data_IF_394108406480
#
_entry.id   IF_394108406480
#
_cell.length_a   1.000
_cell.length_b   1.000
_cell.length_c   1.000
_cell.angle_alpha   90.00
_cell.angle_beta   90.00
_cell.angle_gamma   90.00
#
_symmetry.space_group_name_H-M   'P 1'
#
loop_
_entity.id
_entity.type
_entity.pdbx_description
1 polymer ?
#
# COMPACT_ATOMS: atom_id res chain seq x y z
N UNK A 1 13.32 1.95 -15.43
CA UNK A 1 11.74 1.87 -15.25
C UNK A 1 11.97 1.54 -13.23
N UNK A 2 11.16 2.67 -12.70
CA UNK A 2 10.79 2.20 -11.01
C UNK A 2 10.09 1.55 -10.56
N UNK A 3 10.25 0.55 -10.01
CA UNK A 3 9.15 0.15 -8.70
C UNK A 3 8.43 0.82 -8.25
N UNK A 4 6.84 1.06 -8.53
CA UNK A 4 5.81 1.44 -8.08
C UNK A 4 5.44 1.28 -6.34
N UNK A 5 5.90 -0.07 -5.88
CA UNK A 5 6.12 -0.48 -4.64
C UNK A 5 7.21 -0.12 -3.87
N UNK A 6 8.26 -0.54 -4.47
CA UNK A 6 8.97 -0.39 -3.43
C UNK A 6 10.22 1.30 -3.51
N UNK A 7 10.17 1.66 -4.94
CA UNK A 7 10.56 2.83 -5.39
C UNK A 7 12.20 3.06 -5.40
N UNK A 8 12.21 1.38 -5.81
CA UNK A 8 14.13 0.96 -6.15
C UNK A 8 14.16 0.88 -7.91
N UNK A 9 15.29 1.89 -8.36
CA UNK A 9 15.21 1.45 -9.77
C UNK A 9 15.67 0.28 -10.20
N UNK A 10 14.97 0.06 -11.43
CA UNK A 10 15.09 -1.34 -11.88
C UNK A 10 16.58 -1.48 -12.62
N UNK A 11 17.81 -2.36 -12.42
CA UNK A 11 18.80 -2.49 -12.99
C UNK A 11 18.39 -2.77 -14.50
N UNK A 12 19.55 -2.24 -15.47
CA UNK A 12 18.86 -2.36 -17.39
C UNK A 12 18.40 -3.65 -17.83
N UNK A 13 17.56 -4.73 -16.96
CA UNK A 13 17.44 -6.03 -17.46
C UNK A 13 16.11 -6.15 -17.58
N UNK A 14 15.63 -6.56 -18.64
CA UNK A 14 14.20 -7.22 -19.09
C UNK A 14 14.61 -8.36 -18.61
N UNK A 15 13.77 -9.09 -17.83
CA UNK A 15 14.25 -9.75 -16.88
C UNK A 15 12.47 -10.64 -16.15
N UNK A 16 12.59 -11.78 -15.74
CA UNK A 16 11.28 -12.45 -15.27
C UNK A 16 10.97 -11.42 -14.32
N UNK A 17 11.81 -10.92 -13.22
CA UNK A 17 11.42 -10.31 -11.64
C UNK A 17 11.07 -8.82 -12.16
N UNK A 18 11.34 -8.69 -13.28
CA UNK A 18 10.17 -7.55 -13.95
C UNK A 18 9.11 -7.27 -14.09
N UNK A 19 8.12 -6.87 -14.02
CA UNK A 19 6.44 -6.59 -14.76
C UNK A 19 5.90 -5.93 -15.25
N UNK A 20 5.53 -4.81 -16.29
CA UNK A 20 4.67 -3.95 -16.46
C UNK A 20 3.08 -4.48 -16.02
N UNK A 21 2.44 -3.68 -15.98
CA UNK A 21 0.88 -4.15 -15.30
C UNK A 21 0.12 -4.46 -16.74
N UNK A 22 -0.41 -5.64 -16.98
CA UNK A 22 -1.09 -5.78 -17.93
C UNK A 22 -2.08 -5.00 -17.99
N UNK A 23 -3.00 -4.58 -17.14
CA UNK A 23 -4.60 -4.32 -16.88
C UNK A 23 -4.41 -2.30 -17.92
N UNK A 24 -3.13 -1.80 -16.89
CA UNK A 24 -3.15 -0.57 -17.51
C UNK A 24 -1.61 -0.38 -18.38
N UNK A 25 -1.00 -0.95 -18.66
CA UNK A 25 0.10 -0.97 -19.49
C UNK A 25 1.15 0.12 -18.93
N UNK A 26 1.06 0.98 -17.98
CA UNK A 26 1.63 2.49 -17.31
C UNK A 26 2.82 1.92 -16.14
N UNK A 27 2.45 0.78 -15.52
CA UNK A 27 2.94 0.40 -14.27
C UNK A 27 3.65 -0.72 -14.17
N UNK A 28 4.89 -0.52 -13.23
CA UNK A 28 5.74 -1.39 -13.53
C UNK A 28 6.27 -1.52 -11.95
N UNK A 29 6.68 -2.98 -11.57
CA UNK A 29 7.23 -3.42 -10.70
C UNK A 29 8.06 -4.61 -10.93
N UNK A 30 8.84 -4.62 -9.56
CA UNK A 30 9.26 -5.54 -9.10
C UNK A 30 8.24 -7.19 -9.12
N UNK A 31 8.29 -8.30 -10.10
CA UNK A 31 7.43 -9.11 -9.77
C UNK A 31 7.46 -9.77 -8.15
N UNK A 32 8.09 -9.25 -7.56
CA UNK A 32 8.42 -10.23 -5.74
C UNK A 32 7.56 -9.11 -4.73
N UNK A 33 7.52 -7.69 -5.38
CA UNK A 33 7.13 -6.73 -4.67
C UNK A 33 5.66 -6.48 -5.12
N UNK A 34 5.01 -7.11 -6.22
CA UNK A 34 3.62 -7.39 -6.49
C UNK A 34 3.12 -8.48 -5.96
N UNK A 35 3.78 -9.53 -5.63
CA UNK A 35 3.59 -11.14 -5.32
C UNK A 35 3.26 -10.62 -3.38
N UNK A 36 4.14 -9.84 -2.92
CA UNK A 36 4.15 -9.64 -1.55
C UNK A 36 3.07 -8.85 -1.35
N UNK A 37 2.82 -7.70 -2.02
CA UNK A 37 1.70 -6.92 -1.37
C UNK A 37 0.34 -8.08 -1.81
N UNK A 38 -0.07 -8.46 -2.80
CA UNK A 38 -1.30 -9.41 -3.35
C UNK A 38 -0.92 -10.31 -1.85
N UNK A 39 0.15 -10.89 -1.39
CA UNK A 39 -0.02 -11.74 -0.28
C UNK A 39 -0.49 -11.03 1.06
N UNK A 40 -0.43 -9.85 1.22
CA UNK A 40 -0.57 -8.97 2.11
C UNK A 40 -1.75 -8.63 2.09
N UNK A 41 -2.51 -8.18 1.31
CA UNK A 41 -3.42 -7.44 0.49
C UNK A 41 -4.52 -8.27 0.78
N UNK A 42 -4.33 -9.45 0.01
CA UNK A 42 -5.49 -10.62 -0.03
C UNK A 42 -6.15 -10.28 -1.35
N UNK A 43 -7.35 -11.10 -1.69
CA UNK A 43 -8.27 -10.36 -2.55
C UNK A 43 -8.80 -9.64 -2.39
N UNK A 44 -9.48 -9.20 -0.93
CA UNK A 44 -10.31 -8.15 -0.74
C UNK A 44 -9.40 -6.91 -1.11
N UNK A 45 -8.62 -6.85 -0.34
CA UNK A 45 -7.67 -5.75 -0.41
C UNK A 45 -6.79 -4.80 -1.43
N UNK A 46 -6.42 -6.50 -2.15
CA UNK A 46 -5.45 -6.04 -3.47
C UNK A 46 -6.29 -4.90 -4.78
N UNK A 47 -5.87 -3.90 -4.30
CA UNK A 47 -6.23 -2.90 -5.65
C UNK A 47 -4.93 -2.11 -6.29
N UNK A 48 -4.68 -1.62 -7.09
CA UNK A 48 -3.74 -0.54 -8.03
C UNK A 48 -3.96 0.74 -8.13
N UNK A 49 -3.87 2.23 -7.68
CA UNK A 49 -4.62 3.53 -7.68
C UNK A 49 -4.50 3.50 -9.45
N UNK A 50 -3.81 3.32 -10.12
CA UNK A 50 -3.87 3.73 -11.75
C UNK A 50 -5.35 2.58 -12.43
N UNK A 51 -5.14 1.47 -11.55
CA UNK A 51 -5.93 0.26 -12.33
C UNK A 51 -7.75 1.17 -11.95
N UNK A 52 -8.31 1.00 -12.81
CA UNK A 52 -10.13 2.02 -12.35
C UNK A 52 -10.55 0.26 -11.94
N UNK A 53 -10.48 -0.67 -12.89
CA UNK A 53 -11.27 -1.95 -12.84
C UNK A 53 -10.47 -2.81 -11.52
N UNK A 54 -10.67 -3.01 -10.76
CA UNK A 54 -10.08 -4.08 -9.80
C UNK A 54 -10.49 -5.15 -10.01
N UNK A 55 -11.17 -5.75 -10.64
CA UNK A 55 -11.87 -7.33 -11.15
C UNK A 55 -11.00 -7.55 -12.19
N UNK A 56 -10.15 -6.73 -13.26
CA UNK A 56 -10.38 -6.96 -14.33
C UNK A 56 -8.41 -6.86 -13.69
N UNK A 57 -7.87 -5.92 -12.77
CA UNK A 57 -6.86 -5.95 -12.24
C UNK A 57 -6.25 -7.47 -11.90
N UNK A 58 -7.13 -7.87 -10.69
CA UNK A 58 -7.31 -9.16 -10.03
C UNK A 58 -6.56 -10.03 -11.21
N UNK A 59 -7.97 -10.46 -12.11
CA UNK A 59 -7.63 -11.05 -13.35
C UNK A 59 -6.69 -11.36 -14.01
N UNK A 60 -6.30 -9.81 -14.18
CA UNK A 60 -4.65 -10.29 -15.22
C UNK A 60 -3.45 -10.38 -14.25
N UNK A 61 -3.65 -10.37 -12.72
CA UNK A 61 -2.45 -10.77 -11.93
C UNK A 61 -2.53 -11.57 -11.51
N UNK A 62 -3.44 -12.68 -11.44
CA UNK A 62 -3.68 -14.07 -11.57
C UNK A 62 -3.20 -14.69 -13.25
N UNK A 63 -3.48 -14.35 -14.02
CA UNK A 63 -3.38 -14.68 -15.39
C UNK A 63 -1.78 -14.29 -15.79
N UNK A 64 -0.92 -13.56 -14.96
CA UNK A 64 0.64 -13.40 -14.67
C UNK A 64 1.47 -14.03 -13.72
N UNK A 65 0.60 -15.11 -12.77
CA UNK A 65 0.93 -15.99 -12.12
C UNK A 65 1.51 -15.59 -10.27
N UNK A 66 0.41 -14.30 -10.70
CA UNK A 66 0.63 -13.68 -9.00
C UNK A 66 -0.19 -14.16 -8.10
N UNK A 67 -0.17 -14.86 -7.24
CA UNK A 67 -1.14 -15.79 -6.15
C UNK A 67 -0.94 -14.53 -5.31
N UNK A 68 -2.89 -14.58 -5.01
CA UNK A 68 -3.48 -13.76 -4.26
C UNK A 68 -4.78 -14.40 -3.49
N UNK A 69 -4.25 -14.42 -1.65
CA UNK A 69 -5.16 -15.56 -1.10
C UNK A 69 -6.24 -14.66 -0.69
N UNK A 70 -7.46 -15.77 -0.95
CA UNK A 70 -8.91 -15.82 -0.36
C UNK A 70 -9.22 -15.85 0.67
N UNK A 71 -8.49 -14.40 1.89
CA UNK A 71 -9.17 -14.02 2.82
C UNK A 71 -10.43 -13.42 2.78
N UNK A 72 -10.94 -13.99 2.82
CA UNK A 72 -12.61 -13.86 2.86
C UNK A 72 -12.96 -13.64 4.57
N UNK A 73 -13.07 -12.11 4.74
CA UNK A 73 -13.49 -11.51 5.75
C UNK A 73 -14.61 -11.96 6.14
N UNK A 74 -14.69 -13.05 6.98
CA UNK A 74 -16.04 -13.75 7.56
C UNK A 74 -16.12 -12.66 9.13
N UNK A 75 -17.76 -12.05 8.05
CA UNK A 75 -18.14 -11.54 9.50
C UNK A 75 -18.54 -12.21 10.54
N UNK A 76 -17.88 -13.02 11.75
CA UNK A 76 -18.73 -13.68 12.46
C UNK A 76 -17.66 -13.64 13.51
N UNK A 77 -17.79 -13.72 14.92
CA UNK A 77 -17.24 -13.51 16.17
C UNK A 77 -16.58 -14.54 16.68
N UNK A 78 -15.27 -15.35 16.17
CA UNK A 78 -14.49 -16.02 17.28
C UNK A 78 -13.13 -16.40 16.73
N UNK A 79 -12.12 -15.76 17.02
CA UNK A 79 -10.83 -15.86 16.66
C UNK A 79 -10.49 -14.64 16.13
N UNK A 80 -10.06 -13.74 16.85
CA UNK A 80 -9.09 -13.14 16.35
C UNK A 80 -8.05 -12.69 16.13
N UNK A 81 -7.98 -12.68 14.72
CA UNK A 81 -6.46 -11.98 13.97
C UNK A 81 -6.42 -12.99 12.49
N UNK A 82 -7.49 -13.30 12.06
CA UNK A 82 -7.45 -14.60 10.70
C UNK A 82 -7.90 -13.53 9.76
N UNK A 83 -8.62 -12.64 9.45
CA UNK A 83 -8.77 -11.93 8.10
C UNK A 83 -8.94 -10.72 8.07
N UNK A 84 -7.92 -10.07 8.84
CA UNK A 84 -8.17 -8.66 8.65
C UNK A 84 -6.34 -8.79 7.97
N UNK A 85 -6.20 -7.67 7.01
CA UNK A 85 -4.98 -7.48 6.25
C UNK A 85 -4.19 -6.54 7.32
N UNK A 86 -3.08 -7.30 7.32
CA UNK A 86 -1.67 -7.32 8.88
C UNK A 86 -1.63 -5.75 8.87
N UNK A 87 -2.25 -4.92 8.31
CA UNK A 87 -2.06 -3.22 8.70
C UNK A 87 -3.74 -2.97 9.74
N UNK A 88 -4.52 -3.37 9.37
CA UNK A 88 -5.48 -3.55 10.15
C UNK A 88 -5.44 -3.55 11.64
N UNK A 89 -4.45 -4.33 12.07
CA UNK A 89 -4.29 -4.47 13.68
C UNK A 89 -4.12 -3.91 13.92
N UNK A 90 -5.39 -3.45 15.45
CA UNK A 90 -5.75 -1.84 15.70
C UNK A 90 -4.30 -1.16 16.42
N UNK A 91 -3.69 -2.19 16.61
CA UNK A 91 -2.42 -1.11 17.49
C UNK A 91 -1.32 -1.03 16.61
N UNK A 92 -1.12 -1.26 15.18
CA UNK A 92 -0.15 -0.48 13.93
C UNK A 92 0.05 0.51 13.74
N UNK A 93 -1.33 1.57 14.12
CA UNK A 93 -1.73 2.67 13.65
C UNK A 93 -1.61 3.66 14.71
N UNK A 94 -1.38 3.04 16.05
CA UNK A 94 -2.25 3.87 17.23
C UNK A 94 -1.00 4.82 17.75
N UNK A 95 1.00 4.81 17.28
CA UNK A 95 1.42 5.91 16.83
C UNK A 95 1.18 6.90 15.67
N UNK A 96 0.51 6.89 14.95
CA UNK A 96 0.19 7.19 13.88
C UNK A 96 -0.88 8.39 14.02
N UNK A 97 -1.74 8.67 14.66
CA UNK A 97 -2.83 9.50 14.76
C UNK A 97 -1.75 10.59 15.91
N UNK A 98 -0.75 11.03 16.11
CA UNK A 98 -0.16 11.47 16.83
C UNK A 98 0.11 13.15 15.64
N UNK A 99 -0.75 14.06 15.59
CA UNK A 99 -0.61 15.42 14.91
C UNK A 99 0.44 15.51 15.42
N UNK A 100 1.24 16.12 14.24
CA UNK A 100 2.63 16.80 14.08
C UNK A 100 1.78 18.21 15.38
N UNK A 101 2.53 18.43 16.16
CA UNK A 101 2.06 19.59 17.23
C UNK A 101 3.52 20.56 17.37
N UNK A 102 4.69 20.27 16.83
CA UNK A 102 5.78 21.15 16.37
C UNK A 102 6.31 21.52 15.49
N UNK A 103 6.61 22.62 14.63
CA UNK A 103 7.08 23.14 13.67
C UNK A 103 8.56 22.76 13.44
N UNK A 104 9.19 22.01 12.74
CA UNK A 104 10.46 21.46 12.43
C UNK A 104 11.39 23.10 11.58
N UNK A 105 11.18 23.62 10.96
CA UNK A 105 11.75 24.50 10.45
C UNK A 105 12.96 25.18 11.25
N UNK A 106 14.24 25.53 10.85
CA UNK A 106 15.37 25.85 10.93
C UNK A 106 15.14 27.13 12.10
N UNK A 107 14.94 27.98 11.28
CA UNK A 107 13.91 29.49 11.89
C UNK A 107 12.07 29.34 11.72
N UNK A 108 11.56 29.25 12.71
CA UNK A 108 10.07 29.32 13.07
C UNK A 108 9.43 31.00 13.29
N UNK A 109 8.65 31.17 12.54
CA UNK A 109 8.30 32.64 12.33
C UNK A 109 6.64 32.68 12.95
N UNK A 110 6.18 31.30 13.24
CA UNK A 110 4.75 31.67 14.18
C UNK A 110 4.70 32.60 15.29
N UNK A 111 3.95 32.97 15.26
CA UNK A 111 3.85 34.55 16.50
C UNK A 111 3.75 33.90 17.91
N UNK A 112 2.99 32.69 17.62
CA UNK A 112 2.77 31.70 18.66
C UNK A 112 3.78 30.47 19.19
N UNK A 113 4.99 30.94 18.57
CA UNK A 113 6.01 29.94 19.05
C UNK A 113 5.93 28.25 17.92
N UNK A 114 6.98 27.37 18.23
CA UNK A 114 6.94 26.51 17.63
C UNK A 114 5.87 25.57 17.60
N UNK A 115 4.89 25.05 19.09
CA UNK A 115 3.70 24.73 19.18
C UNK A 115 2.57 24.97 18.71
N UNK A 116 2.73 26.09 17.96
CA UNK A 116 1.34 26.81 17.74
C UNK A 116 0.53 25.74 16.58
N UNK A 117 -0.57 24.99 16.80
CA UNK A 117 -1.30 24.55 15.68
C UNK A 117 -2.33 25.22 15.21
N UNK A 118 -3.07 25.34 14.34
CA UNK A 118 -4.15 25.52 13.48
C UNK A 118 -5.33 25.30 14.44
N UNK A 119 -6.68 26.35 14.49
CA UNK A 119 -7.71 25.68 15.26
C UNK A 119 -7.89 24.97 14.08
N UNK A 120 -9.18 23.82 14.28
CA UNK A 120 -9.74 22.94 13.44
C UNK A 120 -10.51 24.05 12.90
N UNK A 121 -11.13 23.89 11.42
CA UNK A 121 -11.79 24.09 10.88
C UNK A 121 -13.32 23.74 10.47
#
# INVERSE_FOLDING_TARGET
TTCLICLDLEGDRKSYGVMVCPACKHAWFHRSCIQGQAAHDGISCFQFPVCRDRDAFILEMLSMGIQIPLQVVVLQPSSQDRGRPSWENGHAYAGLSERHSRCDASECLCPGGREQAEKEG
#
